data_IF_622014984099
#
_entry.id   IF_622014984099
#
_cell.length_a   1.000
_cell.length_b   1.000
_cell.length_c   1.000
_cell.angle_alpha   90.00
_cell.angle_beta   90.00
_cell.angle_gamma   90.00
#
_symmetry.space_group_name_H-M   'P 1'
#
loop_
_entity.id
_entity.type
_entity.pdbx_description
1 polymer ?
#
# COMPACT_ATOMS: atom_id res chain seq x y z
N UNK A 1 -6.58 7.70 -20.58
CA UNK A 1 -7.53 6.70 -21.39
C UNK A 1 -7.63 7.61 -22.06
N UNK A 2 -8.18 9.00 -22.18
CA UNK A 2 -8.08 10.10 -23.26
C UNK A 2 -7.01 10.28 -24.69
N UNK A 3 -5.68 9.21 -24.18
CA UNK A 3 -4.50 9.27 -25.12
C UNK A 3 -4.45 8.35 -25.95
N UNK A 4 -5.80 7.56 -25.97
CA UNK A 4 -6.11 6.58 -27.10
C UNK A 4 -6.65 7.57 -28.72
N UNK A 5 -6.95 9.10 -28.33
CA UNK A 5 -7.68 9.67 -28.87
C UNK A 5 -6.71 10.94 -29.56
N UNK A 6 -6.51 10.87 -30.91
CA UNK A 6 -5.94 11.93 -31.81
C UNK A 6 -5.95 13.45 -31.15
N UNK A 7 -5.13 14.17 -30.85
CA UNK A 7 -5.08 15.92 -30.52
C UNK A 7 -5.20 16.35 -32.85
N UNK A 8 -5.06 15.20 -33.48
CA UNK A 8 -4.77 16.13 -34.55
C UNK A 8 -5.76 15.70 -35.69
N UNK A 9 -6.40 17.16 -36.01
CA UNK A 9 -7.59 17.22 -36.50
C UNK A 9 -8.43 15.92 -37.66
N UNK A 10 -6.97 15.71 -38.49
CA UNK A 10 -7.00 14.64 -39.34
C UNK A 10 -6.44 13.18 -39.32
N UNK A 11 -6.31 12.75 -38.01
CA UNK A 11 -6.17 11.87 -37.69
C UNK A 11 -7.48 10.96 -37.59
N UNK A 12 -7.24 9.42 -38.25
CA UNK A 12 -8.26 8.30 -38.38
C UNK A 12 -9.07 8.68 -36.59
N UNK A 13 -8.11 8.81 -35.56
CA UNK A 13 -8.78 8.44 -34.32
C UNK A 13 -8.84 9.89 -33.52
N UNK A 14 -9.35 11.20 -34.46
CA UNK A 14 -9.69 12.28 -33.98
C UNK A 14 -10.92 12.60 -33.98
N UNK A 15 -11.35 12.43 -32.40
CA UNK A 15 -12.75 12.54 -32.49
C UNK A 15 -13.70 13.67 -31.65
N UNK A 16 -13.31 15.16 -31.77
CA UNK A 16 -13.90 16.32 -31.10
C UNK A 16 -15.34 15.87 -30.70
N UNK A 17 -16.26 15.27 -31.10
CA UNK A 17 -17.63 15.03 -30.44
C UNK A 17 -17.53 13.75 -29.08
N UNK A 18 -16.15 13.23 -29.38
CA UNK A 18 -15.91 11.82 -28.31
C UNK A 18 -15.18 12.42 -26.86
N UNK A 19 -14.55 13.58 -27.05
CA UNK A 19 -14.31 14.31 -26.12
C UNK A 19 -14.80 15.59 -25.45
N UNK A 20 -15.33 15.19 -24.16
CA UNK A 20 -15.74 16.39 -23.33
C UNK A 20 -14.66 17.58 -23.15
N UNK A 21 -15.16 18.86 -23.72
CA UNK A 21 -14.12 19.79 -23.83
C UNK A 21 -14.65 20.62 -22.11
N UNK A 22 -13.90 20.89 -21.45
CA UNK A 22 -14.28 21.36 -19.92
C UNK A 22 -13.40 22.35 -20.28
N UNK A 23 -14.03 23.69 -19.70
CA UNK A 23 -13.49 25.00 -19.47
C UNK A 23 -12.62 25.31 -18.32
N UNK A 24 -11.10 25.57 -19.00
CA UNK A 24 -9.84 26.00 -18.24
C UNK A 24 -8.91 24.39 -17.92
N UNK A 25 -9.55 22.94 -18.47
CA UNK A 25 -9.03 21.75 -18.06
C UNK A 25 -8.84 20.82 -19.67
N UNK A 26 -9.61 21.31 -20.46
CA UNK A 26 -9.42 20.53 -22.06
C UNK A 26 -10.19 21.40 -22.93
N UNK A 27 -9.33 21.86 -23.51
CA UNK A 27 -9.73 23.00 -24.21
C UNK A 27 -9.50 22.95 -26.15
N UNK A 28 -10.02 23.21 -27.61
CA UNK A 28 -9.19 23.84 -28.31
C UNK A 28 -8.26 24.46 -28.49
N UNK A 29 -7.52 24.34 -29.48
CA UNK A 29 -6.51 25.66 -29.64
C UNK A 29 -7.08 26.12 -30.42
N UNK A 30 -6.67 27.59 -30.10
CA UNK A 30 -8.19 28.64 -30.82
C UNK A 30 -6.48 29.72 -31.75
N UNK A 31 -6.72 30.56 -32.47
CA UNK A 31 -6.19 31.40 -33.48
C UNK A 31 -5.19 32.24 -32.41
N UNK A 32 -5.31 32.44 -31.32
CA UNK A 32 -4.92 33.78 -30.69
C UNK A 32 -3.67 32.59 -29.23
N UNK A 33 -4.15 31.31 -29.36
CA UNK A 33 -3.67 30.16 -28.62
C UNK A 33 -1.96 30.34 -28.45
N UNK A 34 -0.90 30.75 -27.36
CA UNK A 34 0.27 30.45 -27.42
C UNK A 34 0.93 29.17 -27.96
N UNK A 35 -0.06 27.86 -28.31
CA UNK A 35 0.23 26.67 -28.83
C UNK A 35 -0.10 26.80 -29.83
N UNK A 36 -0.89 27.58 -30.65
CA UNK A 36 -1.10 27.62 -32.01
C UNK A 36 0.22 27.00 -33.07
N UNK A 37 1.36 26.94 -32.86
CA UNK A 37 2.26 27.20 -33.31
C UNK A 37 2.72 28.63 -34.73
N UNK A 38 3.87 28.54 -34.96
CA UNK A 38 3.97 29.82 -35.84
C UNK A 38 3.05 29.66 -37.63
N UNK A 39 3.15 28.47 -37.82
CA UNK A 39 1.98 28.61 -39.08
C UNK A 39 0.86 27.71 -38.94
N UNK A 40 0.33 28.37 -37.88
CA UNK A 40 -1.24 27.74 -37.21
C UNK A 40 -1.52 26.12 -37.42
N UNK A 41 -0.39 25.26 -37.26
CA UNK A 41 -0.22 23.63 -37.44
C UNK A 41 -0.67 22.89 -36.07
N UNK A 42 -1.05 23.91 -34.89
CA UNK A 42 -1.78 23.43 -34.00
C UNK A 42 -3.37 23.73 -33.84
N UNK A 43 -3.49 24.51 -34.84
CA UNK A 43 -4.92 25.28 -34.64
C UNK A 43 -6.46 23.71 -34.75
N UNK A 44 -7.42 23.88 -33.07
CA UNK A 44 -7.92 22.88 -33.30
C UNK A 44 -7.65 21.57 -33.22
N UNK A 45 -6.10 21.06 -32.26
CA UNK A 45 -6.05 20.47 -31.74
C UNK A 45 -6.62 20.29 -30.59
N UNK A 46 -6.63 20.05 -29.83
CA UNK A 46 -6.79 19.25 -28.40
C UNK A 46 -5.40 19.94 -27.32
N UNK A 47 -5.92 20.66 -26.39
CA UNK A 47 -4.93 20.87 -25.87
C UNK A 47 -6.08 20.90 -23.76
N UNK A 48 -4.59 20.59 -23.09
CA UNK A 48 -4.87 19.68 -21.65
C UNK A 48 -3.93 20.94 -20.76
N UNK A 49 -4.71 21.72 -19.51
CA UNK A 49 -3.98 22.11 -18.65
C UNK A 49 -4.11 20.71 -17.54
N UNK A 50 -2.66 20.08 -17.42
CA UNK A 50 -2.33 19.35 -16.77
C UNK A 50 -0.18 19.32 -16.84
N UNK A 51 0.28 18.10 -15.63
CA UNK A 51 1.50 18.75 -15.36
C UNK A 51 2.31 18.51 -17.20
N UNK A 52 3.50 19.43 -17.00
CA UNK A 52 3.91 19.85 -18.14
C UNK A 52 4.80 18.96 -18.83
N UNK A 53 5.13 17.66 -17.89
CA UNK A 53 5.71 16.51 -18.63
C UNK A 53 7.48 16.65 -18.28
N UNK A 54 8.26 15.84 -18.83
CA UNK A 54 9.93 15.91 -18.41
C UNK A 54 10.40 16.96 -19.44
N UNK A 55 11.59 17.45 -18.65
CA UNK A 55 12.84 18.78 -19.90
C UNK A 55 13.19 17.45 -20.45
N UNK A 56 13.09 17.88 -21.80
CA UNK A 56 14.20 17.45 -23.14
C UNK A 56 15.92 17.64 -23.03
N UNK A 57 15.92 18.13 -21.81
CA UNK A 57 17.43 18.88 -21.15
C UNK A 57 17.37 18.35 -20.01
N UNK A 58 18.26 16.90 -20.28
CA UNK A 58 18.90 16.57 -18.97
C UNK A 58 18.18 16.11 -17.75
N UNK A 59 18.22 14.93 -17.33
CA UNK A 59 17.27 14.19 -16.27
C UNK A 59 18.05 14.71 -15.16
N UNK A 60 19.21 15.15 -15.02
CA UNK A 60 19.98 15.75 -13.60
C UNK A 60 19.62 17.05 -13.12
N UNK A 61 19.34 17.68 -14.29
CA UNK A 61 18.45 19.00 -13.47
C UNK A 61 17.22 19.20 -13.31
N UNK A 62 16.48 19.25 -12.31
CA UNK A 62 14.94 19.22 -11.92
C UNK A 62 15.29 20.47 -11.65
N UNK A 63 14.24 21.05 -12.94
CA UNK A 63 13.43 22.14 -12.51
C UNK A 63 11.88 22.20 -12.07
N UNK A 64 11.48 23.24 -11.71
CA UNK A 64 10.21 23.81 -11.21
C UNK A 64 9.58 23.32 -12.41
N UNK A 65 8.69 22.63 -12.96
CA UNK A 65 8.01 22.23 -14.37
C UNK A 65 6.17 22.99 -13.74
N UNK A 66 5.61 22.17 -13.20
CA UNK A 66 4.17 22.53 -12.34
C UNK A 66 3.54 22.02 -13.81
N UNK A 67 2.30 22.57 -13.04
CA UNK A 67 0.89 22.59 -14.59
C UNK A 67 1.05 23.62 -15.36
N UNK A 68 0.02 23.51 -16.46
CA UNK A 68 -0.09 24.14 -17.54
C UNK A 68 -0.53 23.72 -18.71
N UNK A 69 -0.69 24.95 -19.50
CA UNK A 69 -1.34 23.75 -21.07
C UNK A 69 -0.10 23.31 -21.80
N UNK A 70 -0.54 22.58 -22.60
CA UNK A 70 0.26 21.74 -23.35
C UNK A 70 -0.57 20.84 -24.74
N UNK A 71 -0.17 20.46 -25.70
CA UNK A 71 -0.93 19.71 -26.62
C UNK A 71 -1.33 17.79 -25.90
N UNK A 72 -2.47 17.82 -26.04
CA UNK A 72 -2.78 16.44 -25.52
C UNK A 72 -2.10 15.27 -26.15
N UNK A 73 -1.21 15.41 -27.07
CA UNK A 73 0.01 14.55 -27.63
C UNK A 73 0.91 14.41 -27.02
N UNK A 74 1.30 15.24 -26.32
CA UNK A 74 2.18 15.84 -25.74
C UNK A 74 2.40 15.23 -24.13
N UNK A 75 0.90 15.05 -23.67
CA UNK A 75 0.77 14.05 -22.26
C UNK A 75 1.34 12.94 -22.04
N UNK A 76 1.81 13.09 -21.42
CA UNK A 76 2.23 11.95 -20.57
C UNK A 76 2.13 11.89 -18.78
N UNK A 77 2.14 10.57 -18.51
CA UNK A 77 1.30 9.98 -16.89
C UNK A 77 2.71 10.67 -15.70
N UNK A 78 2.53 11.17 -15.12
CA UNK A 78 3.44 11.76 -13.55
C UNK A 78 4.32 10.14 -13.36
N UNK A 79 4.95 9.75 -14.15
CA UNK A 79 5.82 8.32 -13.93
C UNK A 79 7.25 8.44 -14.35
N UNK A 80 7.67 7.46 -13.78
CA UNK A 80 9.55 7.81 -14.27
C UNK A 80 9.37 7.03 -15.73
N UNK A 81 10.42 7.67 -16.46
CA UNK A 81 10.58 7.21 -17.36
C UNK A 81 10.80 6.08 -17.92
N UNK A 82 11.97 5.73 -17.08
CA UNK A 82 12.36 4.45 -16.76
C UNK A 82 11.54 3.58 -16.26
N UNK A 83 10.20 3.77 -15.63
CA UNK A 83 9.42 2.67 -15.31
C UNK A 83 8.69 2.18 -16.17
N UNK A 84 9.06 1.06 -16.79
CA UNK A 84 7.70 0.66 -17.71
C UNK A 84 6.66 0.02 -16.84
N UNK A 85 5.61 0.60 -17.69
CA UNK A 85 4.23 -0.18 -17.33
C UNK A 85 4.56 -1.78 -17.20
N UNK A 86 3.93 -2.29 -16.27
CA UNK A 86 3.77 -3.83 -15.83
C UNK A 86 2.93 -4.63 -17.04
N UNK A 87 3.21 -5.47 -17.54
CA UNK A 87 2.48 -6.33 -18.58
C UNK A 87 1.14 -6.98 -18.33
N UNK A 88 0.82 -6.61 -17.08
CA UNK A 88 -0.96 -6.51 -16.65
C UNK A 88 -1.90 -5.98 -17.12
N UNK A 89 -3.16 -6.65 -16.83
CA UNK A 89 -4.41 -5.87 -17.10
C UNK A 89 -4.22 -4.88 -15.72
N UNK A 90 -4.65 -3.12 -17.36
CA UNK A 90 -4.82 -1.75 -15.71
C UNK A 90 -5.92 -2.35 -14.85
N UNK A 91 -7.20 -2.78 -15.12
CA UNK A 91 -8.33 -3.07 -14.65
C UNK A 91 -8.25 -4.05 -13.78
N UNK A 92 -8.67 -3.92 -12.83
CA UNK A 92 -8.51 -2.75 -10.92
C UNK A 92 -7.84 -2.31 -11.38
N UNK A 93 -7.84 -1.07 -10.61
CA UNK A 93 -6.49 -0.61 -10.18
C UNK A 93 -5.75 -1.56 -9.11
N UNK A 94 -5.07 -2.03 -8.71
CA UNK A 94 -4.32 -2.26 -7.67
C UNK A 94 -3.95 -1.43 -6.25
N UNK A 95 -3.94 -0.04 -6.42
CA UNK A 95 -3.69 0.99 -5.37
C UNK A 95 -5.18 0.93 -4.74
N UNK A 96 -6.56 1.03 -5.29
CA UNK A 96 -7.94 1.50 -4.96
C UNK A 96 -7.87 0.09 -4.64
N UNK A 97 -7.49 -1.09 -4.82
CA UNK A 97 -8.06 -2.72 -4.01
C UNK A 97 -6.98 -2.74 -2.75
N UNK A 98 -5.71 -2.76 -2.40
CA UNK A 98 -4.94 -3.17 -1.57
C UNK A 98 -5.44 -2.08 -0.51
N UNK A 99 -4.79 -0.89 -0.39
CA UNK A 99 -5.85 0.55 0.41
C UNK A 99 -6.69 0.12 0.35
N UNK A 100 -8.05 0.48 0.06
CA UNK A 100 -8.90 0.18 0.53
C UNK A 100 -8.99 -1.28 1.70
N UNK A 101 -8.65 -2.69 1.03
CA UNK A 101 -8.32 -3.70 2.07
C UNK A 101 -7.76 -3.24 3.54
N UNK A 102 -6.69 -2.73 3.19
CA UNK A 102 -5.96 -2.51 4.49
C UNK A 102 -7.03 -1.13 5.37
N UNK A 103 -7.63 -0.59 5.00
CA UNK A 103 -8.37 0.50 5.74
C UNK A 103 -8.86 -0.26 6.74
N UNK A 104 -10.12 -1.46 6.04
CA UNK A 104 -11.46 -1.96 6.34
C UNK A 104 -10.61 -2.81 7.37
N UNK A 105 -9.11 -3.66 7.26
CA UNK A 105 -9.09 -4.29 8.24
C UNK A 105 -7.89 -3.73 9.65
N UNK A 106 -7.38 -2.39 9.08
CA UNK A 106 -7.12 -1.44 10.10
C UNK A 106 -8.45 -1.51 11.24
N UNK A 107 -9.52 -1.01 10.57
CA UNK A 107 -10.74 -0.54 11.25
C UNK A 107 -11.80 -1.31 11.63
N UNK A 108 -11.24 -2.65 11.59
CA UNK A 108 -11.87 -3.05 12.12
C UNK A 108 -10.66 -4.23 13.65
N UNK A 109 -9.25 -3.87 13.39
CA UNK A 109 -8.38 -4.47 14.62
C UNK A 109 -8.27 -3.18 15.61
N UNK A 110 -8.40 -2.50 15.36
CA UNK A 110 -8.39 -1.07 16.11
C UNK A 110 -9.74 -0.38 16.95
N UNK A 111 -10.94 -1.30 16.16
CA UNK A 111 -12.09 -0.79 16.14
C UNK A 111 -12.64 0.59 16.17
N UNK A 112 -12.32 1.47 15.47
CA UNK A 112 -12.01 2.46 15.28
C UNK A 112 -11.80 2.65 13.98
N UNK A 113 -12.66 3.71 12.79
CA UNK A 113 -12.61 4.49 11.75
C UNK A 113 -11.39 5.16 11.70
N UNK A 114 -11.58 5.81 12.64
CA UNK A 114 -10.12 7.19 12.96
C UNK A 114 -8.80 6.47 13.12
N UNK A 115 -7.61 6.99 12.59
CA UNK A 115 -6.27 7.19 13.15
C UNK A 115 -6.26 6.87 14.62
N UNK A 116 -5.39 6.25 15.27
CA UNK A 116 -4.87 6.74 16.22
C UNK A 116 -4.45 8.64 16.59
N UNK A 117 -4.94 9.21 17.91
CA UNK A 117 -5.04 10.69 18.19
C UNK A 117 -5.97 11.04 17.48
N UNK A 118 -6.95 10.97 16.43
CA UNK A 118 -7.95 11.24 15.65
C UNK A 118 -7.31 11.66 14.22
N UNK A 119 -6.00 11.84 13.83
CA UNK A 119 -5.76 12.37 13.17
C UNK A 119 -3.96 11.71 11.94
N UNK A 120 -4.36 11.13 10.98
CA UNK A 120 -3.30 10.44 10.28
C UNK A 120 -2.50 11.65 9.76
N UNK A 121 -1.32 11.93 9.42
CA UNK A 121 -0.55 12.85 8.97
C UNK A 121 0.77 12.74 8.64
N UNK A 122 0.97 12.98 7.56
CA UNK A 122 2.46 12.61 6.44
C UNK A 122 2.59 14.65 6.20
N UNK A 123 4.27 14.35 6.55
CA UNK A 123 4.85 15.95 6.04
C UNK A 123 5.72 15.91 5.14
N UNK A 124 5.46 16.79 4.39
CA UNK A 124 6.37 17.05 3.03
C UNK A 124 6.80 18.21 3.04
N UNK A 125 8.51 18.11 3.31
CA UNK A 125 9.09 19.28 3.08
C UNK A 125 8.87 20.03 1.88
N UNK A 126 9.33 21.47 1.60
CA UNK A 126 9.50 22.05 0.38
C UNK A 126 11.00 21.62 -0.51
N UNK A 127 10.45 21.45 -1.47
CA UNK A 127 11.44 20.91 -2.89
C UNK A 127 12.13 19.78 -2.20
N UNK A 128 11.52 19.14 -1.50
CA UNK A 128 12.40 17.86 -1.09
C UNK A 128 12.01 16.29 -1.09
N UNK A 129 10.66 16.52 -2.04
CA UNK A 129 9.46 15.82 -1.80
C UNK A 129 9.25 14.89 -3.45
N UNK A 130 9.37 15.71 -4.23
CA UNK A 130 8.93 15.20 -5.96
C UNK A 130 9.86 14.44 -6.28
N UNK A 131 10.09 13.37 -7.22
CA UNK A 131 11.32 12.25 -7.46
C UNK A 131 11.61 13.36 -9.30
N UNK A 132 10.83 13.85 -10.00
CA UNK A 132 11.06 14.17 -11.45
C UNK A 132 11.00 15.81 -11.55
N UNK A 133 10.77 16.40 -10.83
CA UNK A 133 11.12 17.67 -10.50
C UNK A 133 11.49 18.63 -9.26
N UNK A 134 11.53 19.51 -8.88
CA UNK A 134 11.48 19.99 -7.73
C UNK A 134 10.46 20.92 -6.87
N UNK A 135 9.68 20.18 -6.30
CA UNK A 135 8.72 20.54 -5.34
C UNK A 135 8.25 19.63 -4.07
N UNK A 136 7.11 20.01 -3.54
CA UNK A 136 6.33 21.17 -3.45
C UNK A 136 7.19 22.36 -3.29
N UNK A 137 6.31 23.70 -4.03
CA UNK A 137 6.99 24.80 -3.54
C UNK A 137 7.15 25.22 -2.07
N UNK A 138 6.30 24.92 -1.18
CA UNK A 138 5.76 25.44 0.00
C UNK A 138 5.76 23.73 0.88
N UNK A 139 6.18 23.87 2.31
CA UNK A 139 6.12 22.41 2.94
C UNK A 139 4.58 22.20 2.80
N UNK A 140 4.24 21.25 3.07
CA UNK A 140 3.04 20.48 3.00
C UNK A 140 2.34 20.01 4.20
N UNK A 141 1.52 19.26 4.40
CA UNK A 141 1.18 18.54 5.35
C UNK A 141 0.05 17.71 4.84
N UNK A 142 -0.10 16.51 4.70
CA UNK A 142 -1.25 15.55 4.25
C UNK A 142 -1.84 15.18 5.38
N UNK A 143 -3.16 15.51 5.81
CA UNK A 143 -4.17 15.04 6.98
C UNK A 143 -5.01 13.88 5.93
N UNK A 144 -5.49 13.01 7.58
CA UNK A 144 -6.83 11.63 7.12
C UNK A 144 -7.07 11.80 8.32
N UNK A 145 -8.56 12.08 8.65
CA UNK A 145 -9.49 12.35 9.87
C UNK A 145 -9.33 9.85 9.64
N UNK A 146 -10.13 9.45 8.52
CA UNK A 146 -9.76 7.94 8.77
C UNK A 146 -9.03 7.33 8.04
N UNK A 147 -8.84 5.91 8.20
CA UNK A 147 -8.15 5.21 7.47
C UNK A 147 -8.70 5.00 5.83
N UNK A 148 -9.89 5.21 5.65
CA UNK A 148 -10.45 5.15 4.28
C UNK A 148 -10.27 6.42 3.78
N UNK A 149 -10.33 7.69 4.17
CA UNK A 149 -9.65 8.86 3.64
C UNK A 149 -8.85 8.79 2.67
N UNK A 150 -7.33 8.14 3.64
CA UNK A 150 -6.04 7.78 3.27
C UNK A 150 -6.32 6.69 2.32
N UNK A 151 -6.98 5.92 2.64
CA UNK A 151 -6.95 4.78 1.07
C UNK A 151 -7.55 5.58 -0.07
N UNK A 152 -8.45 6.57 0.15
CA UNK A 152 -9.51 7.39 -0.91
C UNK A 152 -8.06 8.11 -1.67
N UNK A 153 -7.30 8.79 -0.83
CA UNK A 153 -6.64 9.46 -1.77
C UNK A 153 -5.13 8.94 -1.95
N UNK A 154 -4.92 7.65 -1.60
CA UNK A 154 -3.87 6.88 -2.34
C UNK A 154 -4.84 6.19 -3.76
N UNK A 155 -5.89 6.32 -3.72
CA UNK A 155 -6.91 5.45 -4.79
C UNK A 155 -6.44 6.83 -6.31
N UNK A 156 -6.92 8.14 -5.27
CA UNK A 156 -7.12 9.29 -6.53
C UNK A 156 -5.91 9.66 -6.75
N UNK A 157 -4.68 9.23 -5.92
CA UNK A 157 -3.52 9.87 -6.82
C UNK A 157 -3.34 9.32 -8.18
N UNK A 158 -3.85 7.66 -8.22
CA UNK A 158 -3.54 6.94 -9.41
C UNK A 158 -4.36 8.15 -10.55
N UNK A 159 -5.39 8.06 -10.39
CA UNK A 159 -5.99 8.99 -11.31
C UNK A 159 -5.34 10.50 -11.86
N UNK A 160 -4.85 11.12 -10.48
CA UNK A 160 -4.31 12.85 -10.57
C UNK A 160 -2.60 12.22 -11.33
N UNK A 161 -1.97 11.13 -11.16
CA UNK A 161 -0.75 10.47 -12.28
C UNK A 161 -1.35 10.38 -13.91
N UNK A 162 -2.55 10.43 -13.82
CA UNK A 162 -2.50 9.55 -15.46
C UNK A 162 -2.95 7.75 -15.61
N UNK A 163 -2.23 7.38 -14.31
CA UNK A 163 -2.09 6.02 -14.52
C UNK A 163 -3.42 5.05 -14.20
N UNK A 164 -4.65 5.14 -13.83
CA UNK A 164 -5.96 4.41 -14.18
C UNK A 164 -7.08 5.45 -14.39
N UNK A 165 -7.77 5.31 -15.12
CA UNK A 165 -9.07 5.92 -15.20
C UNK A 165 -10.07 6.21 -14.27
N UNK A 166 -11.39 6.71 -13.48
CA UNK A 166 -12.12 6.56 -13.23
C UNK A 166 -12.44 4.57 -12.90
N UNK A 167 -12.54 4.05 -13.86
CA UNK A 167 -13.48 3.14 -14.41
C UNK A 167 -12.50 1.89 -13.77
N UNK A 168 -11.40 2.03 -13.35
CA UNK A 168 -10.55 0.81 -12.96
C UNK A 168 -10.70 1.28 -11.10
N UNK A 169 -10.90 2.76 -10.81
CA UNK A 169 -10.73 2.94 -8.91
C UNK A 169 -12.00 2.39 -8.43
N UNK A 170 -13.00 2.59 -8.67
CA UNK A 170 -14.01 2.50 -7.88
C UNK A 170 -14.28 1.10 -7.81
N UNK A 171 -14.33 0.45 -8.94
CA UNK A 171 -14.35 -1.26 -9.03
C UNK A 171 -13.21 -1.77 -8.15
N UNK A 172 -11.81 -1.42 -7.87
CA UNK A 172 -11.07 -1.47 -6.88
C UNK A 172 -11.15 -1.19 -5.93
N UNK A 173 -11.63 -0.29 -5.02
CA UNK A 173 -12.54 -0.05 -3.90
C UNK A 173 -13.43 -0.88 -3.16
N UNK A 174 -14.44 -1.32 -4.23
CA UNK A 174 -15.68 -2.51 -4.25
C UNK A 174 -14.73 -3.74 -3.81
N UNK A 175 -14.08 -3.99 -4.22
CA UNK A 175 -13.49 -5.27 -4.38
C UNK A 175 -12.44 -5.44 -2.87
N UNK A 176 -12.09 -4.10 -2.94
CA UNK A 176 -10.85 -4.16 -1.74
C UNK A 176 -11.86 -4.46 -0.45
N UNK A 177 -12.86 -4.03 -0.35
CA UNK A 177 -13.85 -4.01 0.96
C UNK A 177 -14.17 -5.01 1.27
N UNK A 178 -14.55 -5.80 0.09
CA UNK A 178 -14.75 -7.71 0.18
C UNK A 178 -13.43 -8.23 0.80
N UNK A 179 -12.67 -8.22 0.02
CA UNK A 179 -11.49 -8.71 0.56
C UNK A 179 -10.84 -8.56 1.56
N UNK A 180 -10.91 -6.70 2.25
CA UNK A 180 -10.76 -7.07 3.89
C UNK A 180 -11.39 -7.04 4.64
N UNK A 181 -12.49 -7.42 4.67
CA UNK A 181 -13.62 -8.03 5.30
C UNK A 181 -13.50 -9.56 5.14
N UNK A 182 -13.05 -10.35 4.01
CA UNK A 182 -13.03 -11.88 4.39
C UNK A 182 -11.60 -11.89 4.66
N UNK A 183 -10.67 -11.33 4.70
CA UNK A 183 -9.38 -11.33 5.07
C UNK A 183 -9.53 -11.16 6.55
N UNK A 184 -9.89 -10.28 7.17
CA UNK A 184 -10.16 -10.22 8.73
C UNK A 184 -10.64 -11.23 9.45
N UNK A 185 -12.11 -12.03 8.61
CA UNK A 185 -12.73 -12.48 9.13
C UNK A 185 -11.81 -14.21 9.51
N UNK A 186 -11.47 -14.56 8.14
CA UNK A 186 -10.47 -15.63 8.28
C UNK A 186 -9.67 -15.41 8.68
N UNK A 187 -8.70 -14.39 9.20
CA UNK A 187 -8.04 -14.30 9.97
C UNK A 187 -8.12 -14.68 11.59
N UNK A 188 -8.91 -13.96 11.76
CA UNK A 188 -9.84 -14.01 13.22
C UNK A 188 -10.36 -15.26 13.54
N UNK A 189 -10.85 -16.13 12.36
CA UNK A 189 -10.84 -17.67 12.31
C UNK A 189 -9.49 -18.78 12.75
N UNK A 190 -8.47 -18.58 12.14
CA UNK A 190 -7.14 -18.74 12.41
C UNK A 190 -6.46 -18.40 13.83
N UNK A 191 -6.60 -17.20 14.38
CA UNK A 191 -6.48 -17.03 15.62
C UNK A 191 -7.18 -17.96 16.62
N UNK A 192 -8.29 -17.71 16.32
CA UNK A 192 -9.16 -18.54 17.53
C UNK A 192 -9.41 -19.99 17.14
N UNK A 193 -9.25 -20.43 16.38
CA UNK A 193 -8.78 -22.02 15.79
C UNK A 193 -7.51 -21.76 16.86
N UNK A 194 -6.70 -21.68 16.57
CA UNK A 194 -5.16 -21.32 17.83
C UNK A 194 -5.33 -21.36 19.37
N UNK A 195 -6.61 -20.60 19.21
CA UNK A 195 -6.81 -20.35 20.95
C UNK A 195 -7.91 -22.06 21.26
N UNK A 196 -8.83 -21.80 20.49
CA UNK A 196 -9.19 -23.33 20.55
C UNK A 196 -8.91 -24.45 20.68
N UNK A 197 -7.63 -24.31 19.56
CA UNK A 197 -6.34 -25.71 19.84
C UNK A 197 -5.80 -25.47 21.28
N UNK A 198 -4.98 -24.31 21.66
CA UNK A 198 -4.84 -24.02 23.22
C UNK A 198 -5.60 -23.98 23.97
N UNK A 199 -6.73 -24.00 24.26
CA UNK A 199 -8.07 -24.46 24.60
C UNK A 199 -8.74 -25.84 25.09
N UNK A 200 -8.11 -26.29 24.17
CA UNK A 200 -9.06 -27.54 24.34
C UNK A 200 -7.47 -28.27 24.65
N UNK A 201 -6.27 -28.44 24.45
CA UNK A 201 -5.33 -28.33 25.09
C UNK A 201 -5.15 -27.95 26.38
N UNK A 202 -5.32 -26.69 26.64
CA UNK A 202 -5.08 -26.06 28.13
C UNK A 202 -5.80 -26.77 29.16
N UNK A 203 -6.77 -27.83 28.97
CA UNK A 203 -8.11 -28.54 30.09
C UNK A 203 -6.98 -29.42 30.97
N UNK A 204 -5.73 -29.82 30.05
CA UNK A 204 -4.72 -31.09 30.55
C UNK A 204 -3.53 -30.30 30.70
N UNK A 205 -2.83 -29.38 29.79
CA UNK A 205 -1.69 -28.90 29.74
C UNK A 205 -1.74 -27.49 29.81
N UNK A 206 -1.26 -27.28 31.43
CA UNK A 206 -0.85 -25.35 31.76
C UNK A 206 -0.02 -24.75 31.13
N UNK A 207 0.59 -24.63 29.97
CA UNK A 207 1.54 -24.15 29.86
C UNK A 207 1.63 -22.55 29.59
N UNK A 208 2.55 -21.66 30.68
CA UNK A 208 2.65 -20.25 30.96
C UNK A 208 4.16 -20.06 30.13
N UNK A 209 3.86 -19.13 29.06
CA UNK A 209 5.25 -18.30 28.34
C UNK A 209 5.18 -17.21 28.74
N UNK A 210 6.37 -16.54 29.17
CA UNK A 210 6.68 -15.43 29.48
C UNK A 210 8.64 -15.15 29.58
N UNK A 211 8.67 -13.62 29.50
CA UNK A 211 7.75 -12.31 29.05
C UNK A 211 7.46 -12.68 27.59
N UNK A 212 6.45 -12.06 27.20
CA UNK A 212 5.66 -12.04 25.91
C UNK A 212 5.38 -10.39 25.56
N UNK A 213 5.96 -9.67 24.89
CA UNK A 213 6.92 -9.53 23.61
C UNK A 213 8.33 -9.56 25.13
N UNK A 214 9.20 -10.64 24.32
CA UNK A 214 10.97 -10.49 25.31
C UNK A 214 11.25 -9.19 25.04
N UNK A 215 11.94 -8.58 25.58
CA UNK A 215 12.85 -7.80 25.68
C UNK A 215 14.36 -7.98 25.35
N UNK A 216 15.38 -7.44 24.57
CA UNK A 216 16.57 -7.89 24.50
C UNK A 216 17.43 -8.17 25.83
N UNK A 217 18.24 -8.91 25.84
CA UNK A 217 18.76 -9.96 26.93
C UNK A 217 17.80 -10.54 28.00
N UNK A 218 16.70 -10.61 27.79
CA UNK A 218 15.92 -11.20 28.45
C UNK A 218 15.86 -12.99 28.50
N UNK A 219 15.40 -13.59 29.27
CA UNK A 219 15.14 -15.22 29.44
C UNK A 219 13.93 -15.34 28.90
N UNK A 220 13.18 -16.00 27.59
CA UNK A 220 12.00 -16.94 27.59
C UNK A 220 12.02 -18.02 28.66
N UNK A 221 11.02 -17.67 29.79
CA UNK A 221 10.72 -18.58 30.46
C UNK A 221 9.28 -20.17 29.80
N UNK A 222 8.96 -20.63 30.21
CA UNK A 222 8.01 -21.62 29.92
C UNK A 222 8.06 -22.48 31.30
N UNK A 223 6.72 -22.65 31.65
CA UNK A 223 6.04 -23.22 32.81
C UNK A 223 5.38 -23.96 32.51
N UNK A 224 5.69 -25.28 33.55
CA UNK A 224 4.87 -26.11 33.07
C UNK A 224 3.79 -26.59 34.37
N UNK A 225 2.60 -25.91 34.27
CA UNK A 225 1.65 -26.56 35.33
C UNK A 225 1.14 -27.85 35.43
N UNK A 226 1.13 -28.56 33.84
CA UNK A 226 0.96 -29.49 33.86
C UNK A 226 1.62 -31.03 34.51
N UNK A 227 0.74 -32.16 34.54
CA UNK A 227 1.53 -33.09 35.14
C UNK A 227 1.84 -34.39 33.85
N UNK A 228 2.51 -33.62 32.73
CA UNK A 228 3.14 -33.92 31.62
C UNK A 228 4.53 -33.88 31.30
N UNK A 229 4.87 -34.40 30.98
CA UNK A 229 6.28 -34.14 30.94
C UNK A 229 6.74 -33.67 29.39
N UNK A 230 7.92 -32.49 29.34
CA UNK A 230 8.32 -31.89 27.93
C UNK A 230 9.02 -32.74 27.65
N UNK A 231 8.75 -33.11 26.16
CA UNK A 231 9.68 -33.63 25.21
C UNK A 231 10.38 -33.08 24.59
N UNK A 232 9.83 -32.44 24.04
CA UNK A 232 10.69 -30.95 23.05
C UNK A 232 10.28 -29.54 22.74
N UNK A 233 10.93 -28.52 22.94
CA UNK A 233 10.55 -27.36 22.54
C UNK A 233 10.68 -26.88 21.33
N UNK A 234 10.30 -26.04 20.32
CA UNK A 234 11.13 -25.69 19.48
C UNK A 234 10.35 -23.79 19.07
N UNK A 235 11.25 -23.23 18.67
CA UNK A 235 10.92 -21.71 18.07
C UNK A 235 11.10 -22.21 16.70
N UNK A 236 9.68 -21.41 16.12
CA UNK A 236 10.08 -21.58 14.51
C UNK A 236 9.72 -20.26 13.70
N UNK A 237 10.41 -19.68 12.68
CA UNK A 237 10.36 -18.75 12.45
C UNK A 237 8.90 -18.45 11.29
N UNK A 238 8.95 -17.73 10.44
CA UNK A 238 7.46 -17.11 9.55
C UNK A 238 7.72 -17.78 8.70
N UNK A 239 8.29 -18.76 8.11
CA UNK A 239 8.86 -19.49 6.98
C UNK A 239 8.63 -20.94 7.39
N UNK A 240 8.29 -20.87 8.53
CA UNK A 240 8.74 -22.81 8.93
C UNK A 240 9.56 -23.00 9.21
N UNK A 241 10.73 -22.48 9.56
CA UNK A 241 12.03 -23.30 9.68
C UNK A 241 12.23 -23.00 11.19
N UNK A 242 13.03 -24.33 12.00
CA UNK A 242 12.95 -24.29 13.52
C UNK A 242 13.82 -23.54 13.61
N UNK A 243 14.54 -22.15 14.53
CA UNK A 243 15.57 -21.55 14.47
C UNK A 243 16.16 -21.92 15.99
N UNK A 244 15.14 -22.47 16.56
CA UNK A 244 15.77 -23.01 17.96
C UNK A 244 14.96 -24.33 18.57
N UNK A 245 15.84 -25.11 19.19
CA UNK A 245 15.25 -26.67 19.99
C UNK A 245 15.95 -27.13 20.64
N UNK A 246 15.44 -27.41 21.60
CA UNK A 246 15.49 -28.43 22.79
C UNK A 246 14.59 -29.68 22.68
N UNK A 247 15.02 -31.10 23.66
CA UNK A 247 14.64 -32.26 23.76
C UNK A 247 15.24 -32.27 25.41
N UNK A 248 14.65 -33.68 25.73
CA UNK A 248 14.83 -33.71 26.94
C UNK A 248 14.81 -33.32 27.96
N UNK A 249 13.55 -32.40 28.06
CA UNK A 249 13.63 -31.04 29.01
C UNK A 249 13.17 -32.03 30.57
N UNK A 250 14.23 -31.34 31.30
CA UNK A 250 13.93 -31.71 32.86
C UNK A 250 12.55 -31.59 33.13
N UNK A 251 11.93 -32.55 34.33
CA UNK A 251 10.57 -32.74 34.87
C UNK A 251 10.46 -31.15 36.06
N UNK A 252 11.41 -30.09 35.28
CA UNK A 252 11.28 -28.89 36.28
C UNK A 252 9.80 -28.14 35.82
N UNK A 253 8.99 -27.49 36.69
CA UNK A 253 7.65 -26.85 36.33
C UNK A 253 7.85 -25.72 35.57
N UNK A 254 9.27 -25.01 36.28
CA UNK A 254 10.07 -23.78 35.32
C UNK A 254 11.56 -24.25 34.16
N UNK A 255 11.16 -23.59 33.07
CA UNK A 255 12.79 -23.70 32.54
C UNK A 255 12.68 -22.51 31.96
N UNK A 256 13.91 -21.97 31.43
CA UNK A 256 14.15 -20.71 31.02
C UNK A 256 15.26 -20.85 30.10
N UNK A 257 15.56 -20.15 28.97
CA UNK A 257 15.92 -21.03 27.99
C UNK A 257 16.41 -19.00 26.92
N UNK A 258 17.83 -18.76 27.02
CA UNK A 258 18.43 -17.42 26.48
C UNK A 258 17.96 -18.01 25.23
N UNK A 259 17.44 -16.87 24.20
CA UNK A 259 17.42 -16.59 23.17
C UNK A 259 17.81 -15.59 21.86
N UNK A 260 18.75 -14.67 22.89
CA UNK A 260 19.22 -13.57 22.58
C UNK A 260 19.79 -13.43 21.09
N UNK A 261 19.95 -14.73 20.66
CA UNK A 261 20.58 -15.04 19.24
C UNK A 261 19.49 -14.94 18.02
N UNK A 262 18.32 -14.81 18.15
CA UNK A 262 17.09 -14.93 17.89
C UNK A 262 17.00 -13.53 16.86
N UNK A 263 16.74 -12.84 15.88
CA UNK A 263 16.56 -11.62 15.27
C UNK A 263 15.44 -11.39 15.97
N UNK A 264 15.15 -9.63 16.03
CA UNK A 264 13.60 -9.44 16.54
C UNK A 264 12.31 -10.12 15.51
N UNK A 265 11.35 -10.56 15.69
CA UNK A 265 10.59 -10.72 14.70
C UNK A 265 9.46 -11.14 15.82
N UNK A 266 8.44 -12.21 15.17
CA UNK A 266 7.04 -13.04 15.69
C UNK A 266 7.93 -14.23 15.39
N UNK A 267 7.97 -15.13 16.16
CA UNK A 267 7.98 -16.67 15.98
C UNK A 267 6.71 -17.46 16.41
N UNK A 268 6.74 -18.61 16.03
CA UNK A 268 6.02 -20.03 16.63
C UNK A 268 6.32 -20.50 17.88
N UNK A 269 6.08 -20.90 18.89
CA UNK A 269 6.76 -21.86 20.02
C UNK A 269 5.85 -22.93 20.15
N UNK A 270 6.10 -23.94 19.99
CA UNK A 270 5.91 -25.56 19.50
C UNK A 270 6.46 -26.08 21.37
N UNK A 271 5.67 -26.77 21.90
CA UNK A 271 5.77 -28.05 23.12
C UNK A 271 5.15 -29.18 22.71
N UNK A 272 5.79 -29.82 22.86
CA UNK A 272 5.34 -31.50 22.32
C UNK A 272 5.96 -31.99 23.89
N UNK A 273 5.00 -32.60 24.33
CA UNK A 273 4.71 -33.72 25.52
C UNK A 273 5.01 -34.84 25.03
N UNK A 274 5.75 -36.04 25.87
CA UNK A 274 5.56 -37.20 26.32
C UNK A 274 4.24 -37.85 25.79
N UNK A 275 4.22 -38.81 24.40
CA UNK A 275 3.00 -39.94 24.76
C UNK A 275 3.03 -40.40 25.21
N UNK A 276 1.99 -40.67 26.63
CA UNK A 276 1.60 -41.49 27.21
C UNK A 276 1.39 -43.09 26.97
#
# INVERSE_FOLDING_TARGET
SEKGQSSYPDSLNYNKNGFDLIDGYIELVDSNDPLVGQNKENLGKIKLYTWKGFSDKNILELEEKGSGWILAEEWWPYQRPSFVTPPFAGYVSGHSTYSRAASIILEKITGSKFFPGGMGEFDISKDNFLVFENGPSVDMKLQWATYKDAADQCSLSRIWGGIHPFIDDIPGRKIGTKIGNQAFEYGKLLFNEINLISALENNENNILVYPNPLSNNSFLTIENESNKRINKIEIIDFLGKTVFQIKDISSNTKNQFNIDKLPLGIYLLRVQFDDQ
#
